data_IF_427545429982
#
_entry.id   IF_427545429982
#
_cell.length_a   1.000
_cell.length_b   1.000
_cell.length_c   1.000
_cell.angle_alpha   90.00
_cell.angle_beta   90.00
_cell.angle_gamma   90.00
#
_symmetry.space_group_name_H-M   'P 1'
#
loop_
_entity.id
_entity.type
_entity.pdbx_description
1 polymer ?
#
# COMPACT_ATOMS: atom_id res chain seq x y z
N UNK A 1 29.62 1.94 -40.38
CA UNK A 1 29.76 1.35 -39.22
C UNK A 1 29.90 1.96 -37.62
N UNK A 2 30.21 3.56 -37.57
CA UNK A 2 29.53 4.24 -36.53
C UNK A 2 28.41 4.30 -35.98
N UNK A 3 27.25 3.81 -36.39
CA UNK A 3 26.10 4.36 -36.02
C UNK A 3 25.15 3.15 -35.61
N UNK A 4 26.08 1.76 -35.12
CA UNK A 4 25.71 0.45 -34.52
C UNK A 4 26.04 0.03 -33.63
N UNK A 5 27.13 1.39 -33.29
CA UNK A 5 27.97 1.59 -31.79
C UNK A 5 26.92 1.94 -30.89
N UNK A 6 26.17 3.30 -31.54
CA UNK A 6 25.13 3.83 -30.33
C UNK A 6 24.12 3.15 -30.46
N UNK A 7 23.47 2.03 -30.55
CA UNK A 7 22.25 1.68 -30.77
C UNK A 7 22.16 0.39 -29.86
N UNK A 8 23.58 0.08 -29.92
CA UNK A 8 23.86 -1.30 -29.31
C UNK A 8 24.15 -0.98 -27.55
N UNK A 9 24.15 0.76 -27.39
CA UNK A 9 24.66 1.28 -26.44
C UNK A 9 23.73 1.51 -25.47
N UNK A 10 22.48 2.41 -26.47
CA UNK A 10 21.24 2.52 -25.80
C UNK A 10 20.39 1.29 -25.39
N UNK A 11 20.66 0.21 -25.95
CA UNK A 11 19.98 -0.77 -25.83
C UNK A 11 20.51 -1.46 -24.41
N UNK A 12 21.86 -1.82 -24.60
CA UNK A 12 22.78 -1.46 -22.83
C UNK A 12 22.20 -1.25 -21.88
N UNK A 13 22.04 -0.17 -22.07
CA UNK A 13 21.73 1.42 -20.98
C UNK A 13 19.74 0.84 -20.71
N UNK A 14 19.15 1.32 -21.48
CA UNK A 14 17.78 0.45 -21.89
C UNK A 14 17.76 -0.78 -20.65
N UNK A 15 18.50 -1.93 -21.12
CA UNK A 15 18.61 -2.84 -20.49
C UNK A 15 19.00 -2.74 -18.86
N UNK A 16 19.81 -2.11 -18.54
CA UNK A 16 20.67 -1.65 -17.28
C UNK A 16 19.86 -1.11 -16.18
N UNK A 17 18.44 -0.32 -16.95
CA UNK A 17 17.42 0.63 -15.56
C UNK A 17 16.28 -0.44 -16.23
N UNK A 18 16.02 -1.84 -16.48
CA UNK A 18 14.93 -2.50 -16.47
C UNK A 18 14.97 -3.68 -15.65
N UNK A 19 16.80 -4.12 -15.36
CA UNK A 19 17.68 -5.19 -14.95
C UNK A 19 18.03 -5.29 -13.46
N UNK A 20 17.10 -4.49 -12.84
CA UNK A 20 16.89 -4.67 -10.92
C UNK A 20 15.57 -5.53 -10.89
N UNK A 21 15.33 -6.18 -10.80
CA UNK A 21 13.99 -6.65 -10.25
C UNK A 21 14.48 -6.49 -9.13
N UNK A 22 13.51 -6.06 -7.93
CA UNK A 22 13.51 -5.71 -6.96
C UNK A 22 13.60 -6.89 -6.18
N UNK A 23 14.91 -7.58 -5.60
CA UNK A 23 14.06 -8.63 -4.86
C UNK A 23 13.13 -8.47 -4.00
N UNK A 24 11.92 -9.60 -4.54
CA UNK A 24 10.83 -9.40 -3.93
C UNK A 24 11.03 -10.03 -2.20
N UNK A 25 10.64 -9.63 -1.81
CA UNK A 25 10.28 -9.96 -0.01
C UNK A 25 9.27 -11.54 -0.56
N UNK A 26 9.49 -12.67 0.19
CA UNK A 26 8.77 -13.81 0.45
C UNK A 26 7.44 -13.72 1.09
N UNK A 27 7.18 -12.05 1.75
CA UNK A 27 6.08 -12.02 2.34
C UNK A 27 5.70 -9.94 2.01
N UNK A 28 4.66 -9.77 2.18
CA UNK A 28 4.30 -8.58 2.29
C UNK A 28 3.07 -8.03 3.30
N UNK A 29 2.69 -6.95 3.84
CA UNK A 29 1.75 -6.65 4.51
C UNK A 29 1.15 -5.86 3.32
N UNK A 30 0.18 -5.79 2.87
CA UNK A 30 -0.96 -5.05 2.15
C UNK A 30 -2.08 -4.26 2.55
N UNK A 31 -2.60 -2.96 2.14
CA UNK A 31 -3.98 -2.45 2.07
C UNK A 31 -4.60 -2.55 0.68
N UNK A 32 -5.62 -2.73 0.37
CA UNK A 32 -6.38 -2.85 -0.83
C UNK A 32 -7.61 -2.35 -0.77
N UNK A 33 -7.70 -1.92 -1.79
CA UNK A 33 -9.74 -1.48 -1.66
C UNK A 33 -10.20 -2.73 -2.13
N UNK A 34 -11.45 -2.93 -1.42
CA UNK A 34 -12.43 -4.20 -2.21
C UNK A 34 -13.70 -3.63 -3.26
N UNK A 35 -14.70 -4.24 -3.70
CA UNK A 35 -15.62 -3.67 -4.28
C UNK A 35 -16.09 -2.44 -4.36
N UNK A 36 -16.21 -2.16 -2.94
CA UNK A 36 -16.60 -1.32 -2.13
C UNK A 36 -15.42 0.41 -1.88
N UNK A 37 -15.84 1.14 -2.39
CA UNK A 37 -15.02 2.38 -2.42
C UNK A 37 -14.76 2.42 -0.60
N UNK A 38 -14.97 2.65 0.51
CA UNK A 38 -15.13 2.54 1.87
C UNK A 38 -15.00 1.54 2.49
N UNK A 39 -14.19 0.40 2.00
CA UNK A 39 -13.99 -0.76 2.72
C UNK A 39 -12.48 -1.15 2.51
N UNK A 40 -11.47 -1.51 3.15
CA UNK A 40 -10.04 -1.31 3.22
C UNK A 40 -10.02 -2.70 3.46
N UNK A 41 -9.25 -3.77 2.87
CA UNK A 41 -8.85 -5.12 3.51
C UNK A 41 -7.36 -4.88 3.74
N UNK A 42 -6.88 -5.97 5.01
CA UNK A 42 -5.58 -5.84 5.53
C UNK A 42 -4.97 -7.31 5.26
N UNK A 43 -4.15 -7.11 4.05
CA UNK A 43 -3.89 -8.27 3.86
C UNK A 43 -2.10 -8.89 4.54
N UNK A 44 -2.17 -10.11 4.52
CA UNK A 44 -0.86 -10.52 4.31
C UNK A 44 -0.45 -11.77 3.47
N UNK A 45 0.45 -10.92 2.34
CA UNK A 45 0.63 -11.38 1.28
C UNK A 45 1.39 -12.37 1.17
N UNK A 46 1.59 -13.75 0.56
CA UNK A 46 3.05 -14.71 0.44
C UNK A 46 2.55 -15.65 -0.57
N UNK A 47 4.01 -15.86 -1.13
CA UNK A 47 3.96 -17.08 -2.09
C UNK A 47 5.27 -17.90 -1.44
N UNK A 48 5.29 -17.90 -0.19
CA UNK A 48 5.69 -19.43 0.69
C UNK A 48 5.08 -19.63 2.00
N UNK A 49 5.51 -20.71 2.82
CA UNK A 49 5.02 -20.90 4.31
C UNK A 49 5.67 -20.11 5.21
N UNK A 50 4.75 -19.29 6.09
CA UNK A 50 5.32 -18.71 7.23
C UNK A 50 4.25 -19.07 8.05
N UNK A 51 5.06 -19.18 9.89
CA UNK A 51 4.11 -19.58 10.68
C UNK A 51 4.26 -18.02 11.58
N UNK A 52 2.78 -17.86 11.98
CA UNK A 52 2.17 -16.64 12.22
C UNK A 52 1.79 -16.39 13.35
N UNK A 53 2.59 -15.96 14.73
CA UNK A 53 2.40 -15.92 16.62
C UNK A 53 1.55 -14.71 16.64
N UNK A 54 1.70 -13.79 16.15
CA UNK A 54 1.35 -12.69 16.55
C UNK A 54 1.25 -11.41 15.88
N UNK A 55 0.82 -10.38 15.69
CA UNK A 55 0.65 -9.20 14.93
C UNK A 55 -0.29 -8.42 15.87
N UNK A 56 0.93 -6.82 15.85
CA UNK A 56 -0.15 -5.93 15.88
C UNK A 56 0.24 -4.46 14.93
N UNK A 57 -1.11 -4.30 14.32
CA UNK A 57 -1.04 -3.29 13.19
C UNK A 57 -1.15 -1.87 13.69
N UNK A 58 -0.98 -0.87 13.16
CA UNK A 58 -1.36 0.51 13.00
C UNK A 58 -1.88 1.41 11.51
N UNK A 59 -2.67 2.12 11.71
CA UNK A 59 -3.03 2.69 10.20
C UNK A 59 -3.18 4.31 10.88
N UNK A 60 -2.41 5.35 9.73
CA UNK A 60 -2.53 6.60 9.84
C UNK A 60 -3.72 6.25 8.55
N UNK A 61 -4.41 7.69 8.73
CA UNK A 61 -5.46 8.07 7.49
C UNK A 61 -5.43 9.57 7.31
N UNK A 62 -5.80 9.45 6.32
CA UNK A 62 -6.30 11.14 5.91
C UNK A 62 -7.71 11.61 6.42
N UNK A 63 -7.72 12.54 7.49
CA UNK A 63 -8.64 12.93 8.19
C UNK A 63 -9.72 14.18 7.20
N UNK A 64 -9.12 14.71 6.53
CA UNK A 64 -9.56 15.48 5.30
C UNK A 64 -10.54 14.86 4.42
N UNK A 65 -10.34 13.28 4.04
CA UNK A 65 -10.90 12.78 2.67
C UNK A 65 -12.06 11.73 3.56
N UNK A 66 -11.50 11.13 4.76
CA UNK A 66 -12.43 9.96 5.39
C UNK A 66 -12.88 10.36 6.62
N UNK A 67 -13.53 9.53 7.39
CA UNK A 67 -13.96 9.54 8.83
C UNK A 67 -14.07 7.95 9.12
N UNK A 68 -13.37 7.47 9.86
CA UNK A 68 -13.19 6.09 10.56
C UNK A 68 -14.70 5.84 11.22
N UNK A 69 -15.05 4.58 10.90
CA UNK A 69 -16.54 4.09 11.21
C UNK A 69 -16.24 2.56 11.85
N UNK A 70 -15.37 1.71 11.33
CA UNK A 70 -15.46 0.41 12.14
C UNK A 70 -14.51 -0.57 11.62
N UNK A 71 -14.11 -1.66 12.34
CA UNK A 71 -12.68 -2.45 11.82
C UNK A 71 -13.65 -3.81 11.86
N UNK A 72 -12.72 -5.07 11.28
CA UNK A 72 -13.22 -6.58 11.76
C UNK A 72 -12.15 -7.27 11.63
N UNK A 73 -11.25 -7.59 12.48
CA UNK A 73 -10.28 -8.46 12.35
C UNK A 73 -10.40 -9.82 12.73
N UNK A 74 -10.11 -10.48 11.36
CA UNK A 74 -10.34 -12.10 10.96
C UNK A 74 -9.13 -12.69 10.67
N UNK A 75 -7.98 -12.84 12.17
CA UNK A 75 -6.70 -13.52 11.60
C UNK A 75 -6.77 -14.77 11.85
N UNK A 76 -6.03 -15.47 11.12
CA UNK A 76 -5.55 -17.16 10.52
C UNK A 76 -5.60 -18.31 11.94
N UNK A 77 -6.53 -19.20 11.43
CA UNK A 77 -6.46 -20.18 12.37
C UNK A 77 -6.63 -20.49 13.67
N UNK A 78 -6.05 -20.20 14.55
CA UNK A 78 -6.37 -20.08 16.41
C UNK A 78 -5.81 -18.74 16.82
N UNK A 79 -5.33 -17.76 16.16
CA UNK A 79 -4.93 -16.47 16.73
C UNK A 79 -6.55 -15.88 17.35
N UNK A 80 -5.76 -15.23 18.64
CA UNK A 80 -7.13 -14.69 18.89
C UNK A 80 -7.50 -13.12 18.81
N UNK A 81 -8.36 -13.16 18.15
CA UNK A 81 -8.31 -11.28 17.51
C UNK A 81 -8.86 -10.48 18.84
N UNK A 82 -8.41 -9.07 18.88
CA UNK A 82 -8.23 -8.19 20.01
C UNK A 82 -7.57 -8.63 21.02
N UNK A 83 -7.00 -9.74 21.24
CA UNK A 83 -6.27 -10.04 22.05
C UNK A 83 -5.72 -8.67 23.29
N UNK A 84 -4.75 -8.07 22.63
CA UNK A 84 -4.42 -6.84 23.88
C UNK A 84 -5.48 -5.46 23.91
N UNK A 85 -7.13 -6.02 23.55
CA UNK A 85 -8.08 -4.76 23.10
C UNK A 85 -8.45 -4.71 21.74
N UNK A 86 -9.22 -4.17 21.49
CA UNK A 86 -9.91 -3.73 20.25
C UNK A 86 -8.81 -2.64 19.54
N UNK A 87 -9.54 -2.27 18.50
CA UNK A 87 -8.56 -1.56 18.00
C UNK A 87 -9.24 -0.35 18.34
N UNK A 88 -8.68 1.11 18.19
CA UNK A 88 -9.48 2.53 18.34
C UNK A 88 -8.80 3.41 18.07
N UNK A 89 -9.34 4.33 17.60
CA UNK A 89 -8.95 5.71 17.24
C UNK A 89 -8.33 6.53 18.12
N UNK A 90 -6.97 6.34 18.56
CA UNK A 90 -6.30 7.42 19.75
C UNK A 90 -6.69 8.74 19.62
N UNK A 91 -6.39 9.12 18.39
CA UNK A 91 -6.86 10.67 18.05
C UNK A 91 -7.12 10.77 16.60
N UNK A 92 -7.49 11.87 15.47
CA UNK A 92 -8.28 11.95 14.39
C UNK A 92 -7.09 11.24 13.51
N UNK A 93 -7.17 9.95 12.63
CA UNK A 93 -6.16 10.16 11.71
C UNK A 93 -5.35 8.91 11.82
N UNK A 94 -5.68 8.48 13.12
CA UNK A 94 -4.84 7.59 13.62
C UNK A 94 -5.24 6.27 14.56
N UNK A 95 -5.07 5.38 13.97
CA UNK A 95 -5.79 4.02 14.44
C UNK A 95 -4.90 3.01 14.96
N UNK A 96 -5.34 2.90 17.00
CA UNK A 96 -4.47 1.81 17.09
C UNK A 96 -4.73 0.01 17.67
N UNK A 97 -4.13 -0.79 17.19
CA UNK A 97 -4.02 -1.58 18.35
C UNK A 97 -5.20 -2.69 17.39
N UNK A 98 -4.81 -2.82 16.55
CA UNK A 98 -5.50 -3.82 15.02
C UNK A 98 -4.38 -5.02 15.46
N UNK A 99 -4.95 -6.23 16.69
CA UNK A 99 -3.78 -7.15 16.85
C UNK A 99 -4.20 -8.33 16.71
N UNK A 100 -3.59 -9.72 17.07
CA UNK A 100 -4.25 -11.21 17.29
C UNK A 100 -2.88 -11.21 18.12
N UNK A 101 -2.96 -12.71 18.95
CA UNK A 101 -1.83 -13.94 19.38
C UNK A 101 -2.38 -14.86 19.64
N UNK A 102 -1.25 -15.94 19.32
CA UNK A 102 -1.70 -16.98 20.12
C UNK A 102 -1.13 -17.01 21.43
N UNK A 103 -2.02 -17.53 22.10
CA UNK A 103 -1.71 -18.21 23.78
C UNK A 103 -1.99 -19.35 23.92
N UNK A 104 -2.85 -20.36 23.23
CA UNK A 104 -2.55 -21.51 23.33
C UNK A 104 -2.69 -22.60 22.10
N UNK A 105 -1.85 -23.73 22.27
CA UNK A 105 -2.14 -24.35 20.97
C UNK A 105 -0.75 -24.34 19.81
N UNK A 106 -1.11 -24.64 18.29
CA UNK A 106 -0.01 -24.34 17.51
C UNK A 106 -0.23 -23.35 16.58
N UNK A 107 0.29 -22.18 16.35
CA UNK A 107 0.82 -21.41 15.77
C UNK A 107 0.34 -21.51 14.49
N UNK A 108 -0.53 -20.77 13.31
CA UNK A 108 -0.99 -21.01 12.36
C UNK A 108 0.22 -20.93 11.42
N UNK A 109 -0.26 -22.03 10.35
CA UNK A 109 0.87 -22.01 9.13
C UNK A 109 0.39 -21.07 8.09
N UNK A 110 0.50 -20.11 7.71
CA UNK A 110 0.11 -19.54 6.36
C UNK A 110 0.99 -19.64 4.71
N UNK A 111 0.17 -20.16 3.92
CA UNK A 111 1.01 -20.80 2.60
C UNK A 111 0.54 -19.74 1.71
N UNK A 112 -0.79 -18.70 1.70
CA UNK A 112 -1.01 -18.53 0.34
C UNK A 112 -1.44 -17.03 0.82
N UNK A 113 -2.03 -15.90 0.21
CA UNK A 113 -2.31 -14.70 0.78
C UNK A 113 -3.92 -14.86 1.51
N UNK A 114 -3.71 -14.19 2.43
CA UNK A 114 -5.24 -14.47 3.18
C UNK A 114 -5.03 -12.70 3.49
N UNK A 115 -6.77 -12.68 3.93
CA UNK A 115 -7.07 -11.36 4.86
C UNK A 115 -7.00 -11.30 6.29
N UNK A 116 -6.31 -10.37 6.83
CA UNK A 116 -6.46 -10.42 8.06
C UNK A 116 -7.35 -9.88 8.63
N UNK A 117 -8.31 -9.01 7.96
CA UNK A 117 -9.47 -7.96 8.61
C UNK A 117 -9.72 -6.83 7.55
N UNK A 118 -10.99 -5.96 7.72
CA UNK A 118 -11.05 -5.05 7.54
C UNK A 118 -11.66 -3.53 7.92
N UNK A 119 -11.03 -2.92 6.96
CA UNK A 119 -11.39 -0.87 7.76
C UNK A 119 -12.10 -0.61 6.82
N UNK A 120 -13.82 0.22 7.97
CA UNK A 120 -14.45 0.62 6.92
C UNK A 120 -14.76 2.26 7.15
N UNK A 121 -14.72 3.22 6.44
CA UNK A 121 -14.52 4.85 6.56
C UNK A 121 -16.01 5.12 6.00
N UNK A 122 -16.29 6.17 6.13
CA UNK A 122 -17.27 7.33 5.49
C UNK A 122 -15.82 7.79 5.07
N UNK A 123 -16.20 8.14 3.44
CA UNK A 123 -15.11 8.98 2.42
C UNK A 123 -16.00 10.02 2.51
N UNK A 124 -15.35 11.46 2.52
CA UNK A 124 -16.31 12.71 2.66
C UNK A 124 -17.06 13.27 1.24
N UNK A 125 -17.37 14.10 1.04
CA UNK A 125 -18.02 14.31 -0.61
C UNK A 125 -17.04 15.32 -0.92
N UNK A 126 -16.04 16.21 -0.38
CA UNK A 126 -14.92 16.63 -0.79
C UNK A 126 -13.74 16.26 -1.25
N UNK A 127 -13.61 14.46 -1.03
CA UNK A 127 -12.50 13.82 -0.91
C UNK A 127 -11.89 13.60 -2.70
N UNK A 128 -10.69 14.20 -3.02
CA UNK A 128 -10.44 14.07 -4.37
C UNK A 128 -9.28 13.16 -4.15
N UNK A 129 -9.34 12.42 -5.64
CA UNK A 129 -8.40 12.06 -5.87
C UNK A 129 -6.28 12.46 -6.31
N UNK A 130 -5.90 12.69 -5.36
CA UNK A 130 -5.02 13.66 -5.47
C UNK A 130 -3.41 12.91 -5.57
N UNK A 131 -3.24 11.99 -5.43
CA UNK A 131 -2.25 10.66 -5.91
C UNK A 131 -1.54 10.04 -4.46
N UNK A 132 -1.73 10.74 -3.74
CA UNK A 132 -1.71 10.28 -2.43
C UNK A 132 -2.55 9.21 -1.81
N UNK A 133 -1.89 8.07 -1.16
CA UNK A 133 -2.83 7.21 -0.28
C UNK A 133 -3.51 7.58 0.93
N UNK A 134 -4.58 7.61 1.05
CA UNK A 134 -5.76 7.70 1.83
C UNK A 134 -5.84 6.84 3.34
N UNK A 135 -4.93 6.09 3.31
CA UNK A 135 -4.49 4.94 4.33
C UNK A 135 -3.48 4.30 4.21
N UNK A 136 -2.74 4.36 5.01
CA UNK A 136 -1.28 3.65 5.29
C UNK A 136 -1.10 2.78 6.78
N UNK A 137 -0.53 1.94 6.66
CA UNK A 137 0.82 1.72 7.21
C UNK A 137 1.20 2.90 8.24
N UNK A 138 1.01 2.78 9.57
CA UNK A 138 1.78 3.59 10.60
C UNK A 138 2.57 2.89 11.20
N UNK A 139 3.98 3.29 11.07
CA UNK A 139 5.10 2.47 11.78
C UNK A 139 5.74 2.83 12.40
N UNK A 140 5.25 3.62 13.72
CA UNK A 140 5.81 4.65 14.69
C UNK A 140 5.71 3.71 16.54
N UNK A 141 6.08 4.09 17.33
CA UNK A 141 5.40 3.11 18.28
C UNK A 141 4.86 4.03 18.54
N UNK A 142 3.92 3.54 19.74
CA UNK A 142 4.25 2.13 19.85
C UNK A 142 3.66 1.08 19.36
N UNK A 143 4.05 -0.16 19.07
CA UNK A 143 3.61 -1.40 18.64
C UNK A 143 3.24 -1.99 17.24
N UNK A 144 3.58 -1.03 16.35
CA UNK A 144 3.66 -1.87 14.94
C UNK A 144 4.82 -3.30 14.80
N UNK A 145 4.08 -4.28 14.67
CA UNK A 145 4.95 -5.16 14.75
C UNK A 145 4.21 -6.73 14.28
N UNK A 146 5.41 -7.67 13.35
CA UNK A 146 4.64 -8.87 13.67
C UNK A 146 5.78 -9.88 13.76
N UNK A 147 5.01 -11.45 14.40
CA UNK A 147 5.86 -12.59 14.54
C UNK A 147 5.83 -13.24 13.31
N UNK A 148 7.05 -13.53 12.44
CA UNK A 148 6.73 -14.85 11.73
C UNK A 148 8.00 -15.71 11.56
N UNK A 149 8.03 -16.63 12.00
CA UNK A 149 8.77 -18.05 11.89
C UNK A 149 9.38 -18.05 13.33
N UNK A 150 9.04 -17.56 14.25
CA UNK A 150 9.62 -17.22 15.67
C UNK A 150 10.31 -15.87 15.61
N UNK A 151 10.37 -15.01 14.79
CA UNK A 151 11.12 -14.19 14.62
C UNK A 151 10.25 -12.59 14.74
N UNK A 152 10.52 -11.72 16.06
CA UNK A 152 9.60 -10.79 16.15
C UNK A 152 10.58 -9.32 15.24
N UNK A 153 9.30 -8.80 13.66
CA UNK A 153 9.68 -8.00 13.33
C UNK A 153 9.08 -6.89 13.85
N UNK A 154 10.02 -5.89 14.63
CA UNK A 154 8.87 -4.64 15.40
C UNK A 154 9.36 -3.28 14.24
N UNK A 155 8.82 -2.29 14.74
CA UNK A 155 8.17 -0.88 13.54
C UNK A 155 9.64 -0.40 14.02
N UNK A 156 11.19 -0.67 14.32
CA UNK A 156 12.64 -0.19 13.39
C UNK A 156 12.64 -1.05 11.80
N UNK A 157 12.13 -1.67 11.96
CA UNK A 157 12.54 -3.00 11.32
C UNK A 157 11.67 -2.33 9.64
N UNK A 158 10.71 -1.89 9.99
CA UNK A 158 9.80 -0.96 9.46
C UNK A 158 9.95 0.30 8.76
N UNK A 159 10.54 0.68 9.76
CA UNK A 159 11.07 2.37 9.77
C UNK A 159 12.01 2.45 7.95
N UNK A 160 13.22 1.52 8.57
CA UNK A 160 14.34 1.13 7.18
C UNK A 160 13.76 1.63 5.92
N UNK A 161 14.11 2.77 4.77
CA UNK A 161 12.93 2.66 4.10
C UNK A 161 12.96 1.24 2.98
N UNK A 162 14.58 0.56 2.79
CA UNK A 162 14.56 -0.68 2.03
C UNK A 162 13.34 -2.10 2.51
N UNK A 163 13.85 -2.03 3.84
CA UNK A 163 12.82 -3.36 4.42
C UNK A 163 11.30 -2.56 4.00
N UNK A 164 10.79 -1.65 4.70
CA UNK A 164 9.33 -0.91 3.81
C UNK A 164 9.21 -1.07 3.00
N UNK A 165 10.14 -0.48 1.75
CA UNK A 165 9.79 -1.04 0.18
C UNK A 165 9.73 -2.04 -0.04
N UNK A 166 9.99 -3.42 0.18
CA UNK A 166 10.06 -5.11 -0.05
C UNK A 166 9.13 -5.23 0.95
N UNK A 167 8.25 -4.82 2.04
CA UNK A 167 7.51 -5.90 2.76
C UNK A 167 5.92 -4.94 3.16
N UNK A 168 5.59 -3.79 2.63
CA UNK A 168 4.50 -2.93 2.59
C UNK A 168 4.13 -2.91 0.84
N UNK A 169 2.50 -3.28 1.20
CA UNK A 169 2.28 -3.23 0.11
C UNK A 169 1.02 -2.13 -0.31
N UNK A 170 0.58 -1.47 -1.13
CA UNK A 170 -0.58 -0.63 -1.37
C UNK A 170 -1.15 -0.98 -2.55
N UNK A 171 -2.53 -1.12 -2.47
CA UNK A 171 -3.06 -1.64 -3.28
C UNK A 171 -3.56 0.14 -4.54
N UNK A 172 -3.93 -0.52 -5.65
CA UNK A 172 -4.61 0.93 -6.24
C UNK A 172 -5.62 1.70 -6.03
N UNK A 173 -6.62 1.09 -5.36
CA UNK A 173 -7.73 1.64 -4.60
C UNK A 173 -7.55 2.78 -3.32
N UNK A 174 -6.17 3.09 -3.00
CA UNK A 174 -6.36 3.45 -1.50
C UNK A 174 -5.99 5.26 -1.70
N UNK A 175 -6.10 5.32 -2.94
CA UNK A 175 -6.52 7.33 -3.07
C UNK A 175 -8.20 7.28 -3.42
N UNK A 176 -8.77 7.64 -2.81
CA UNK A 176 -10.53 7.64 -2.64
C UNK A 176 -10.95 9.03 -2.96
N UNK A 177 -12.55 9.11 -3.35
CA UNK A 177 -13.04 10.54 -4.03
C UNK A 177 -12.90 10.70 -5.71
N UNK A 178 -13.20 11.78 -5.74
CA UNK A 178 -13.14 11.92 -6.95
C UNK A 178 -12.41 12.29 -7.70
N UNK A 179 -11.90 12.08 -9.31
CA UNK A 179 -10.72 12.48 -9.88
C UNK A 179 -10.57 13.92 -9.69
N UNK A 180 -9.47 14.48 -9.61
CA UNK A 180 -9.39 16.19 -9.98
C UNK A 180 -9.32 16.29 -11.14
N UNK A 181 -10.07 17.68 -11.35
CA UNK A 181 -10.57 17.87 -12.90
C UNK A 181 -9.15 18.24 -13.29
N UNK A 182 -8.94 17.85 -14.45
CA UNK A 182 -7.50 18.39 -15.19
C UNK A 182 -7.87 19.61 -15.89
N UNK A 183 -7.56 20.85 -15.41
CA UNK A 183 -7.53 22.64 -15.84
C UNK A 183 -7.54 22.56 -16.72
N UNK A 184 -8.58 22.95 -17.61
CA UNK A 184 -9.12 23.04 -19.52
C UNK A 184 -7.75 24.02 -19.90
N UNK A 185 -7.22 24.55 -19.18
CA UNK A 185 -5.58 25.04 -19.02
C UNK A 185 -4.60 23.83 -19.78
N UNK A 186 -4.50 22.65 -19.62
CA UNK A 186 -3.90 21.28 -20.36
C UNK A 186 -4.61 21.27 -21.67
N UNK A 187 -5.26 21.20 -21.59
CA UNK A 187 -6.17 20.83 -22.95
C UNK A 187 -5.96 22.16 -23.88
N UNK A 188 -5.83 23.64 -23.57
CA UNK A 188 -5.14 24.32 -24.48
C UNK A 188 -3.97 24.74 -24.57
N UNK A 189 -3.35 24.08 -23.77
CA UNK A 189 -1.75 23.65 -24.28
C UNK A 189 -1.78 22.65 -25.21
N UNK A 190 -2.16 21.69 -24.94
CA UNK A 190 -2.24 20.52 -25.59
C UNK A 190 -2.58 20.84 -26.91
N UNK A 191 -3.62 21.41 -27.11
CA UNK A 191 -4.43 21.87 -28.56
C UNK A 191 -3.38 22.90 -29.08
N UNK A 192 -2.82 23.77 -28.34
CA UNK A 192 -1.94 24.87 -28.83
C UNK A 192 -0.80 24.25 -29.27
N UNK A 193 -0.28 23.28 -29.16
CA UNK A 193 0.85 22.92 -29.45
C UNK A 193 0.99 21.73 -30.56
N UNK A 194 -0.21 21.26 -30.70
CA UNK A 194 -0.79 20.48 -31.97
C UNK A 194 -1.27 21.04 -32.75
N UNK A 195 -1.69 22.69 -32.71
CA UNK A 195 -2.04 23.96 -33.73
C UNK A 195 -0.33 24.08 -34.20
N UNK A 196 0.17 24.79 -33.38
CA UNK A 196 1.29 25.24 -33.60
C UNK A 196 2.40 24.18 -34.36
N UNK A 197 2.22 22.84 -34.32
CA UNK A 197 2.84 21.65 -35.12
C UNK A 197 1.97 21.61 -36.52
N UNK A 198 1.07 21.79 -36.83
CA UNK A 198 0.20 21.63 -37.95
C UNK A 198 0.93 23.10 -38.63
N UNK A 199 0.36 24.13 -38.36
CA UNK A 199 1.34 25.38 -39.02
C UNK A 199 2.07 25.42 -39.70
N UNK A 200 3.40 24.68 -38.81
CA UNK A 200 4.66 24.60 -39.32
C UNK A 200 4.88 23.62 -40.44
N UNK A 201 4.48 22.30 -40.63
CA UNK A 201 4.07 21.50 -41.70
C UNK A 201 3.37 22.23 -43.05
N UNK A 202 2.36 23.38 -43.17
CA UNK A 202 2.26 24.59 -44.33
C UNK A 202 3.32 25.46 -44.71
N UNK A 203 4.16 25.69 -43.84
CA UNK A 203 5.44 26.50 -44.00
C UNK A 203 6.00 26.32 -44.44
N UNK A 204 6.41 24.99 -44.90
CA UNK A 204 7.72 24.36 -44.98
C UNK A 204 7.41 23.82 -46.37
#
# INVERSE_FOLDING_TARGET
MKRLNVYMLVIALIGCLFGVSPVSANWQLGIDNTEMDNVFEIWFLTDESHVISNYQLEFGYDTNEMTYVSYTNTPPGTLIPDFMGGMEETHPGYLHNFNAAQLFGTDPTVSSNIILGTLTFEIKPEAVKDGEPDIWFETVPPGFGITLDGEWLDFNDFQEPEFRSQHIAYGVGLDVGAPVPIPAAVWLLGSGVVGLLGLRRRLA
#
